data_IF_976588449236
#
_entry.id   IF_976588449236
#
_cell.length_a   1.000
_cell.length_b   1.000
_cell.length_c   1.000
_cell.angle_alpha   90.00
_cell.angle_beta   90.00
_cell.angle_gamma   90.00
#
_symmetry.space_group_name_H-M   'P 1'
#
loop_
_entity.id
_entity.type
_entity.pdbx_description
1 polymer ?
#
# COMPACT_ATOMS: atom_id res chain seq x y z
N UNK A 1 20.23 14.34 -29.03
CA UNK A 1 18.74 13.59 -28.52
C UNK A 1 19.33 13.70 -27.05
N UNK A 2 18.60 14.14 -26.32
CA UNK A 2 18.73 14.35 -24.57
C UNK A 2 19.41 13.24 -24.19
N UNK A 3 20.16 13.35 -23.01
CA UNK A 3 20.64 12.39 -21.95
C UNK A 3 19.39 12.12 -21.29
N UNK A 4 18.76 10.26 -21.07
CA UNK A 4 18.04 9.57 -20.39
C UNK A 4 17.85 10.41 -19.13
N UNK A 5 16.77 10.44 -18.51
CA UNK A 5 16.67 11.22 -17.64
C UNK A 5 15.92 10.03 -16.43
N UNK A 6 16.90 9.75 -15.19
CA UNK A 6 16.73 8.42 -14.43
C UNK A 6 15.84 9.10 -12.95
N UNK A 7 14.91 8.57 -12.39
CA UNK A 7 14.80 8.99 -10.95
C UNK A 7 16.01 9.41 -10.06
N UNK A 8 16.00 9.91 -9.36
CA UNK A 8 17.57 10.49 -8.06
C UNK A 8 16.46 10.15 -6.67
N UNK A 9 14.99 9.77 -6.62
CA UNK A 9 15.27 9.26 -4.88
C UNK A 9 13.51 8.53 -5.88
N UNK A 10 13.41 7.47 -4.63
CA UNK A 10 12.95 6.24 -5.06
C UNK A 10 11.67 5.58 -3.41
N UNK A 11 10.61 6.60 -3.80
CA UNK A 11 9.15 5.57 -2.71
C UNK A 11 9.04 4.85 -2.96
N UNK A 12 9.89 3.56 -2.15
CA UNK A 12 9.43 1.87 -2.91
C UNK A 12 8.60 0.93 -1.94
N UNK A 13 7.92 1.61 -0.61
CA UNK A 13 7.05 0.85 -0.39
C UNK A 13 7.13 1.17 1.37
N UNK A 14 6.24 0.96 2.14
CA UNK A 14 5.45 -0.41 1.67
C UNK A 14 4.14 -0.31 1.07
N UNK A 15 4.06 -0.98 0.35
CA UNK A 15 1.95 -1.43 -0.21
C UNK A 15 1.26 -0.97 1.27
N UNK A 16 0.47 -0.48 1.29
CA UNK A 16 -0.70 0.12 2.39
C UNK A 16 -0.45 0.65 3.46
N UNK A 17 0.87 1.41 3.07
CA UNK A 17 1.53 2.13 4.28
C UNK A 17 1.21 3.34 4.20
N UNK A 18 0.63 4.34 2.96
CA UNK A 18 0.57 5.68 2.66
C UNK A 18 1.04 6.19 1.72
N UNK A 19 1.87 5.48 0.98
CA UNK A 19 2.92 5.77 -0.39
C UNK A 19 2.12 6.87 -1.16
N UNK A 20 0.89 6.80 -1.13
CA UNK A 20 0.38 7.49 -2.50
C UNK A 20 -0.13 8.90 -2.12
N UNK A 21 0.00 8.83 -0.09
CA UNK A 21 -0.39 10.59 0.46
C UNK A 21 1.01 11.58 0.21
N UNK A 22 2.39 10.19 0.63
CA UNK A 22 3.95 10.88 0.69
C UNK A 22 3.90 11.58 -1.15
N UNK A 23 3.35 10.35 -2.02
CA UNK A 23 3.49 10.87 -3.42
C UNK A 23 3.04 11.93 -3.42
N UNK A 24 1.58 12.27 -3.30
CA UNK A 24 0.89 13.39 -3.48
C UNK A 24 1.26 14.38 -3.00
N UNK A 25 1.97 14.41 -1.08
CA UNK A 25 2.79 15.71 -1.03
C UNK A 25 4.02 15.94 -1.25
N UNK A 26 4.65 14.93 -2.12
CA UNK A 26 5.98 15.36 -2.28
C UNK A 26 5.68 16.45 -3.46
N UNK A 27 4.96 15.63 -4.41
CA UNK A 27 4.79 16.28 -5.68
C UNK A 27 4.11 17.71 -6.06
N UNK A 28 3.79 18.35 -4.86
CA UNK A 28 3.27 19.72 -4.67
C UNK A 28 4.63 20.79 -4.47
N UNK A 29 6.05 19.87 -4.13
CA UNK A 29 6.99 20.58 -3.81
C UNK A 29 7.86 21.84 -5.25
N UNK A 30 8.11 22.60 -5.15
CA UNK A 30 8.72 23.06 -6.60
C UNK A 30 9.90 22.36 -7.02
N UNK A 31 10.46 21.98 -5.99
CA UNK A 31 12.08 21.03 -6.76
C UNK A 31 11.95 19.35 -6.28
N UNK A 32 10.68 19.00 -6.70
CA UNK A 32 10.40 17.69 -7.05
C UNK A 32 9.38 17.48 -8.40
N UNK A 33 10.01 16.33 -8.65
CA UNK A 33 9.17 15.98 -10.19
C UNK A 33 9.10 14.75 -9.71
N UNK A 34 7.69 14.36 -9.63
CA UNK A 34 6.78 12.95 -9.78
C UNK A 34 6.20 12.91 -11.15
N UNK A 35 6.32 11.37 -11.77
CA UNK A 35 5.49 11.60 -13.34
C UNK A 35 4.17 11.06 -12.69
N UNK A 36 3.04 11.78 -13.59
CA UNK A 36 1.93 11.57 -13.72
C UNK A 36 1.23 10.19 -13.60
N UNK A 37 1.52 9.27 -14.33
CA UNK A 37 1.76 7.42 -13.82
C UNK A 37 2.23 7.11 -12.33
N UNK A 38 1.33 7.07 -11.28
CA UNK A 38 1.68 6.27 -10.69
C UNK A 38 2.05 4.78 -10.69
N UNK A 39 2.97 4.67 -9.55
CA UNK A 39 3.25 2.98 -9.19
C UNK A 39 4.26 2.44 -11.24
N UNK A 40 5.06 2.86 -11.92
CA UNK A 40 5.30 2.06 -12.92
C UNK A 40 5.88 0.88 -12.64
N UNK A 41 6.40 0.61 -11.50
CA UNK A 41 6.47 -0.59 -11.21
C UNK A 41 7.74 -1.35 -12.07
N UNK A 42 8.64 -0.65 -13.16
CA UNK A 42 9.32 -0.73 -13.99
C UNK A 42 10.35 -1.96 -13.39
N UNK A 43 11.46 -1.51 -12.44
CA UNK A 43 12.59 -2.11 -11.65
C UNK A 43 11.51 -3.34 -10.85
N UNK A 44 10.13 -3.69 -10.71
CA UNK A 44 9.86 -5.08 -10.35
C UNK A 44 9.51 -5.47 -11.37
N UNK A 45 8.95 -5.31 -12.97
CA UNK A 45 9.12 -6.15 -13.80
C UNK A 45 8.24 -7.62 -13.68
N UNK A 46 7.02 -6.90 -12.98
CA UNK A 46 5.86 -8.02 -12.74
C UNK A 46 5.77 -9.03 -14.35
N UNK A 47 5.46 -10.07 -13.63
CA UNK A 47 4.86 -11.48 -14.70
C UNK A 47 3.54 -12.03 -14.32
N UNK A 48 2.43 -10.50 -14.42
CA UNK A 48 1.14 -11.21 -13.62
C UNK A 48 0.45 -12.19 -14.51
N UNK A 49 -0.19 -12.82 -13.23
CA UNK A 49 -1.14 -13.98 -13.50
C UNK A 49 -2.28 -13.88 -14.16
N UNK A 50 -2.87 -14.36 -15.54
CA UNK A 50 -4.43 -14.29 -16.06
C UNK A 50 -4.79 -13.55 -15.29
N UNK A 51 -5.50 -13.67 -14.54
CA UNK A 51 -6.40 -13.65 -13.36
C UNK A 51 -5.78 -11.86 -12.29
N UNK A 52 -5.15 -11.84 -12.11
CA UNK A 52 -4.20 -10.65 -11.89
C UNK A 52 -3.69 -9.48 -13.12
N UNK A 53 -3.79 -9.95 -13.95
CA UNK A 53 -3.16 -8.95 -15.02
C UNK A 53 -3.90 -7.51 -15.30
N UNK A 54 -5.46 -7.44 -14.95
CA UNK A 54 -5.63 -6.67 -15.24
C UNK A 54 -6.11 -5.34 -14.14
N UNK A 55 -5.18 -5.52 -12.65
CA UNK A 55 -5.09 -5.06 -11.93
C UNK A 55 -3.66 -4.64 -11.31
N UNK A 56 -2.80 -4.35 -12.23
CA UNK A 56 -1.49 -4.17 -12.20
C UNK A 56 -1.30 -3.58 -13.74
N UNK A 57 -1.23 -2.42 -13.72
CA UNK A 57 -0.71 -1.25 -14.72
C UNK A 57 0.80 -1.14 -14.28
N UNK A 58 1.87 -1.39 -15.26
CA UNK A 58 3.37 -1.35 -15.24
C UNK A 58 3.99 -0.87 -16.51
N UNK A 59 5.07 -0.52 -16.25
CA UNK A 59 6.12 -0.30 -17.64
C UNK A 59 6.99 -1.17 -17.95
N UNK A 60 7.22 -2.15 -19.18
CA UNK A 60 7.89 -3.12 -19.45
C UNK A 60 8.89 -2.53 -20.34
N UNK A 61 9.14 -1.28 -20.79
CA UNK A 61 10.11 -1.04 -21.76
C UNK A 61 11.24 0.20 -20.96
N UNK A 62 12.49 0.07 -21.39
CA UNK A 62 13.03 1.11 -20.87
C UNK A 62 12.74 3.23 -21.30
N UNK A 63 12.37 2.89 -22.88
CA UNK A 63 11.73 4.26 -23.50
C UNK A 63 10.55 4.32 -23.14
N UNK A 64 9.83 3.40 -22.31
CA UNK A 64 8.35 4.18 -21.78
C UNK A 64 8.76 4.60 -20.89
N UNK A 65 9.52 3.99 -19.87
CA UNK A 65 9.82 4.63 -18.65
C UNK A 65 10.47 5.74 -18.60
N UNK A 66 11.28 6.06 -19.43
CA UNK A 66 12.37 7.15 -19.42
C UNK A 66 11.08 8.24 -20.37
N UNK A 67 10.34 8.20 -20.81
CA UNK A 67 9.52 9.04 -21.15
C UNK A 67 8.55 9.47 -20.58
N UNK A 68 8.51 8.42 -19.24
CA UNK A 68 7.52 9.48 -18.00
C UNK A 68 8.39 10.44 -17.47
N UNK A 69 9.73 10.68 -17.69
CA UNK A 69 10.50 11.77 -17.50
C UNK A 69 10.82 12.64 -18.10
N UNK A 70 10.33 12.85 -19.09
CA UNK A 70 10.34 13.68 -20.19
C UNK A 70 10.18 15.62 -19.73
N UNK A 71 11.43 16.28 -19.97
CA UNK A 71 11.02 17.20 -19.29
C UNK A 71 11.60 17.70 -18.07
N UNK A 72 11.83 16.37 -16.93
CA UNK A 72 12.00 16.48 -15.87
C UNK A 72 13.85 17.35 -15.06
N UNK A 73 14.15 17.65 -16.49
CA UNK A 73 15.84 18.17 -16.32
C UNK A 73 16.04 19.24 -15.31
N UNK A 74 15.09 19.81 -15.12
CA UNK A 74 15.01 21.13 -14.67
C UNK A 74 14.61 20.88 -12.78
N UNK A 75 14.80 20.17 -12.56
CA UNK A 75 14.01 19.55 -11.38
C UNK A 75 15.75 18.93 -10.56
N UNK A 76 15.84 19.20 -9.50
CA UNK A 76 16.95 18.48 -8.77
C UNK A 76 16.53 17.24 -8.46
N UNK A 77 15.43 16.89 -7.70
CA UNK A 77 15.13 15.69 -7.38
C UNK A 77 13.48 15.41 -8.48
N UNK A 78 14.41 13.92 -8.92
CA UNK A 78 13.46 13.24 -9.72
C UNK A 78 13.02 12.05 -9.41
N UNK A 79 11.46 11.53 -9.24
CA UNK A 79 10.95 10.69 -7.85
C UNK A 79 10.20 9.62 -9.21
N UNK A 80 10.69 8.46 -8.46
CA UNK A 80 9.69 7.02 -9.07
C UNK A 80 8.72 6.74 -7.50
N UNK A 81 7.66 6.31 -7.16
CA UNK A 81 6.74 6.02 -6.44
C UNK A 81 6.49 4.13 -6.77
N UNK A 82 6.78 3.19 -6.10
CA UNK A 82 6.41 2.19 -6.78
C UNK A 82 6.37 1.17 -5.31
N UNK A 83 5.69 0.88 -4.71
CA UNK A 83 5.86 0.00 -3.29
C UNK A 83 5.47 -1.50 -3.64
N UNK A 84 5.98 -1.76 -4.97
CA UNK A 84 6.33 -3.26 -5.39
C UNK A 84 8.11 -3.36 -5.10
N UNK A 85 8.86 -2.32 -4.91
CA UNK A 85 10.37 -1.95 -5.32
C UNK A 85 10.40 -2.45 -3.93
N UNK A 86 10.05 -2.30 -2.74
CA UNK A 86 10.36 -2.62 -1.24
C UNK A 86 10.25 -4.55 -1.43
N UNK A 87 9.26 -4.69 -1.57
CA UNK A 87 9.28 -6.40 -1.80
C UNK A 87 10.53 -7.35 -2.73
N UNK A 88 10.21 -6.57 -4.26
CA UNK A 88 11.25 -7.50 -5.01
C UNK A 88 12.79 -7.50 -5.10
N UNK A 89 13.38 -8.31 -5.09
CA UNK A 89 14.68 -8.70 -4.37
C UNK A 89 15.49 -8.06 -5.62
N UNK A 90 15.06 -8.05 -7.28
CA UNK A 90 16.41 -7.56 -7.62
C UNK A 90 16.04 -5.82 -8.10
N UNK A 91 14.97 -5.63 -7.31
CA UNK A 91 14.58 -3.71 -7.93
C UNK A 91 15.81 -3.17 -7.19
N UNK A 92 16.59 -3.15 -6.02
CA UNK A 92 18.07 -2.34 -5.69
C UNK A 92 18.84 -2.36 -6.37
N UNK A 93 19.31 -4.38 -7.23
CA UNK A 93 20.21 -3.94 -7.96
C UNK A 93 19.73 -3.22 -9.11
N UNK A 94 19.13 -3.34 -9.72
CA UNK A 94 18.68 -2.61 -10.89
C UNK A 94 17.83 -1.17 -10.60
N UNK A 95 17.89 -0.68 -9.64
CA UNK A 95 17.94 0.69 -9.32
C UNK A 95 19.50 1.16 -9.31
N UNK A 96 20.37 0.52 -8.37
CA UNK A 96 21.45 0.72 -8.24
C UNK A 96 22.42 0.90 -9.79
N UNK A 97 22.21 0.09 -10.88
CA UNK A 97 23.35 0.39 -11.92
C UNK A 97 22.45 0.90 -12.66
N UNK A 98 21.17 1.88 -13.26
CA UNK A 98 21.25 2.76 -13.74
C UNK A 98 21.01 4.48 -12.59
N UNK A 99 21.48 4.46 -11.22
CA UNK A 99 20.98 5.57 -10.65
C UNK A 99 22.14 4.91 -8.77
N UNK A 100 22.70 4.95 -8.93
CA UNK A 100 23.54 4.39 -7.80
C UNK A 100 23.90 5.27 -6.53
N UNK A 101 23.67 6.71 -6.73
CA UNK A 101 23.58 7.80 -6.05
C UNK A 101 21.73 8.25 -5.45
N UNK A 102 21.42 7.28 -6.16
CA UNK A 102 19.61 7.18 -5.73
C UNK A 102 19.25 7.49 -4.26
N UNK A 103 18.72 7.97 -3.64
CA UNK A 103 17.48 8.22 -2.23
C UNK A 103 16.71 7.66 -2.30
N UNK A 104 16.56 6.47 -1.13
CA UNK A 104 15.23 5.49 -0.98
C UNK A 104 14.51 6.20 0.41
N UNK A 105 13.24 5.83 0.01
CA UNK A 105 12.63 6.43 0.85
C UNK A 105 11.51 5.33 1.20
N UNK A 106 11.49 4.83 2.38
CA UNK A 106 10.84 3.30 2.87
C UNK A 106 9.56 4.06 3.87
N UNK A 107 8.01 3.88 3.52
CA UNK A 107 7.49 4.28 4.57
C UNK A 107 6.39 2.75 5.45
N UNK A 108 6.89 3.03 6.59
CA UNK A 108 6.32 1.79 7.05
C UNK A 108 4.59 1.61 7.67
N UNK A 109 4.53 0.30 8.27
CA UNK A 109 3.00 0.48 8.99
C UNK A 109 2.60 -0.48 9.37
N UNK A 110 1.91 -0.50 10.89
CA UNK A 110 2.09 -1.65 11.49
C UNK A 110 1.54 -2.69 10.43
N UNK A 111 2.07 -3.85 10.45
CA UNK A 111 1.99 -5.06 9.57
C UNK A 111 0.95 -5.82 9.81
N UNK A 112 0.58 -6.50 10.48
CA UNK A 112 -0.80 -6.57 10.77
C UNK A 112 -2.24 -5.86 10.00
N UNK A 113 -1.84 -4.42 10.29
CA UNK A 113 -2.79 -3.79 9.98
C UNK A 113 -2.58 -3.03 8.08
N UNK A 114 -1.47 -3.76 8.22
CA UNK A 114 -0.85 -3.24 6.55
C UNK A 114 -1.60 -4.65 5.86
N UNK A 115 -1.49 -6.09 6.01
CA UNK A 115 -1.97 -7.33 5.60
C UNK A 115 -3.33 -6.81 5.61
N UNK A 116 -4.68 -6.52 6.45
CA UNK A 116 -5.88 -6.28 6.66
C UNK A 116 -6.35 -5.07 5.91
N UNK A 117 -5.17 -3.86 5.49
CA UNK A 117 -6.06 -3.05 4.43
C UNK A 117 -5.53 -3.47 2.91
N UNK A 118 -4.49 -4.46 2.85
CA UNK A 118 -4.74 -5.26 1.54
C UNK A 118 -6.38 -6.18 1.15
N UNK A 119 -6.32 -6.86 2.46
CA UNK A 119 -7.55 -7.51 2.46
C UNK A 119 -8.68 -6.98 2.36
N UNK A 120 -8.82 -5.65 2.60
CA UNK A 120 -9.75 -5.08 2.55
C UNK A 120 -10.03 -4.14 1.08
N UNK A 121 -9.14 -3.71 0.53
CA UNK A 121 -9.01 -3.32 -1.10
C UNK A 121 -9.14 -4.59 -2.06
N UNK A 122 -9.05 -6.03 -1.83
CA UNK A 122 -9.10 -6.90 -2.87
C UNK A 122 -10.46 -7.60 -2.52
N UNK A 123 -11.49 -7.38 -1.10
CA UNK A 123 -12.94 -7.40 -0.86
C UNK A 123 -13.63 -5.99 -1.83
N UNK A 124 -13.39 -5.05 -1.40
CA UNK A 124 -14.04 -4.26 -1.82
C UNK A 124 -13.87 -3.72 -3.66
N UNK A 125 -12.54 -4.63 -4.18
CA UNK A 125 -12.38 -4.79 -6.00
C UNK A 125 -13.21 -6.04 -6.30
N UNK A 126 -14.02 -6.99 -5.07
CA UNK A 126 -14.31 -8.12 -5.68
C UNK A 126 -13.65 -9.26 -5.91
N UNK A 127 -12.29 -9.32 -5.81
CA UNK A 127 -11.22 -10.11 -6.04
C UNK A 127 -11.58 -11.31 -4.83
N UNK A 128 -11.61 -11.22 -3.96
CA UNK A 128 -12.16 -12.62 -2.64
C UNK A 128 -13.72 -11.89 -2.36
N UNK A 129 -14.28 -12.70 -1.73
CA UNK A 129 -15.22 -12.76 -1.13
C UNK A 129 -14.97 -13.70 0.42
N UNK A 130 -13.96 -13.84 1.15
CA UNK A 130 -13.93 -14.85 2.14
C UNK A 130 -13.64 -13.95 3.08
N UNK A 131 -13.93 -14.55 4.66
CA UNK A 131 -13.64 -14.24 5.62
C UNK A 131 -11.94 -13.80 5.80
N UNK A 132 -10.98 -12.51 6.55
CA UNK A 132 -9.91 -12.37 6.51
C UNK A 132 -8.78 -13.63 6.97
N UNK A 133 -9.35 -14.23 7.83
CA UNK A 133 -8.27 -15.97 8.64
C UNK A 133 -8.40 -16.19 7.21
N UNK A 134 -9.19 -16.87 6.55
CA UNK A 134 -9.49 -17.69 5.57
C UNK A 134 -8.76 -17.29 4.17
N UNK A 135 -8.60 -15.58 3.70
CA UNK A 135 -8.33 -15.33 2.41
C UNK A 135 -6.40 -15.42 2.94
N UNK A 136 -5.95 -14.61 4.55
CA UNK A 136 -4.69 -15.11 4.37
C UNK A 136 -4.14 -16.15 4.84
N UNK A 137 -4.67 -17.20 5.40
CA UNK A 137 -4.35 -18.76 5.25
C UNK A 137 -4.04 -19.44 3.84
N UNK A 138 -5.07 -18.86 2.83
CA UNK A 138 -4.69 -19.47 1.43
C UNK A 138 -4.23 -18.99 1.09
N UNK A 139 -3.61 -17.51 0.90
CA UNK A 139 -2.49 -16.98 0.14
C UNK A 139 -1.16 -17.73 0.91
N UNK A 140 -1.25 -17.74 2.52
CA UNK A 140 -0.19 -18.05 3.37
C UNK A 140 0.42 -19.05 2.91
N UNK A 141 -0.71 -20.26 2.21
CA UNK A 141 -0.23 -22.12 2.10
C UNK A 141 -0.07 -22.16 0.59
N UNK A 142 0.24 -20.71 -0.34
CA UNK A 142 0.52 -21.14 -1.81
C UNK A 142 1.39 -20.98 -2.32
N UNK A 143 2.56 -22.01 -2.81
CA UNK A 143 3.36 -22.50 -3.28
C UNK A 143 3.75 -21.26 -4.30
N UNK A 144 3.25 -21.06 -5.11
CA UNK A 144 3.45 -20.18 -6.53
C UNK A 144 3.33 -17.94 -5.80
N UNK A 145 4.24 -18.26 -5.20
CA UNK A 145 4.04 -16.58 -4.17
C UNK A 145 4.84 -15.28 -5.22
N UNK A 146 4.27 -14.25 -5.68
CA UNK A 146 4.85 -13.81 -6.49
C UNK A 146 4.25 -12.39 -6.51
N UNK A 147 4.68 -11.36 -6.86
CA UNK A 147 4.23 -9.82 -6.62
C UNK A 147 3.26 -9.73 -8.72
N UNK A 148 1.91 -9.58 -8.46
CA UNK A 148 0.69 -10.10 -9.46
C UNK A 148 0.60 -11.80 -9.82
N UNK A 149 0.86 -12.57 -8.55
CA UNK A 149 0.50 -13.59 -8.70
C UNK A 149 -0.55 -14.17 -7.59
N UNK A 150 -0.06 -13.78 -6.73
CA UNK A 150 -0.79 -13.86 -4.93
C UNK A 150 -0.88 -12.40 -4.17
N UNK A 151 -1.33 -12.47 -3.32
CA UNK A 151 -1.88 -11.39 -2.41
C UNK A 151 -0.83 -10.80 -1.54
N UNK A 152 0.25 -11.79 -1.36
CA UNK A 152 1.10 -11.41 -0.68
C UNK A 152 1.04 -11.07 1.16
N UNK A 153 -0.06 -11.20 1.82
CA UNK A 153 -0.61 -10.84 2.76
C UNK A 153 0.24 -10.83 4.09
N UNK A 154 1.10 -11.33 4.33
CA UNK A 154 2.48 -11.81 4.83
C UNK A 154 3.51 -11.14 4.43
N UNK A 155 3.81 -11.49 3.28
CA UNK A 155 5.34 -11.60 2.45
C UNK A 155 5.97 -9.70 3.01
N UNK A 156 4.44 -9.00 2.39
CA UNK A 156 4.72 -7.73 2.19
C UNK A 156 4.91 -6.66 3.70
N UNK A 157 4.65 -7.82 5.20
CA UNK A 157 4.79 -7.21 5.94
C UNK A 157 6.46 -8.04 6.92
N UNK A 158 7.27 -8.53 6.35
CA UNK A 158 8.49 -8.67 5.97
C UNK A 158 9.83 -7.90 6.03
N UNK A 159 9.62 -6.64 6.97
CA UNK A 159 10.50 -5.02 6.24
C UNK A 159 11.86 -5.56 6.54
N UNK A 160 12.33 -6.04 7.94
CA UNK A 160 13.81 -5.94 8.34
C UNK A 160 14.67 -6.92 6.89
N UNK A 161 14.39 -7.93 6.48
CA UNK A 161 15.14 -8.24 5.19
C UNK A 161 15.07 -7.32 4.19
N UNK A 162 13.69 -6.69 3.83
CA UNK A 162 13.74 -5.58 2.81
C UNK A 162 14.64 -4.64 2.46
N UNK A 163 14.56 -4.43 3.67
CA UNK A 163 15.14 -2.92 4.02
C UNK A 163 16.69 -2.73 3.85
N UNK A 164 17.17 -4.08 4.72
CA UNK A 164 18.52 -4.43 4.58
C UNK A 164 19.23 -4.63 3.51
N UNK A 165 18.38 -5.34 2.72
CA UNK A 165 18.46 -5.38 1.04
C UNK A 165 19.47 -4.08 0.43
N UNK A 166 18.22 -2.74 0.41
CA UNK A 166 18.62 -1.75 0.04
C UNK A 166 19.98 -0.84 0.87
N UNK A 167 19.89 -1.06 1.66
CA UNK A 167 21.11 -0.74 3.28
C UNK A 167 22.27 -1.61 2.41
N UNK A 168 22.45 -2.55 1.97
CA UNK A 168 23.73 -3.34 1.45
C UNK A 168 23.80 -2.52 0.15
N UNK A 169 23.25 -2.28 -0.62
CA UNK A 169 22.99 -1.93 -2.15
C UNK A 169 23.93 -0.15 -2.28
N UNK A 170 22.90 0.41 -1.16
CA UNK A 170 22.99 1.71 -1.33
C UNK A 170 24.10 2.63 -0.42
N UNK A 171 24.40 1.82 0.62
CA UNK A 171 24.37 2.08 2.64
C UNK A 171 23.26 2.91 3.07
N UNK A 172 23.24 2.63 4.28
CA UNK A 172 22.46 2.92 5.27
C UNK A 172 21.99 4.54 5.13
N UNK A 173 23.08 5.67 4.92
CA UNK A 173 22.87 7.06 4.73
C UNK A 173 22.42 7.48 3.24
N UNK A 174 21.56 6.09 1.85
CA UNK A 174 20.91 6.36 0.73
C UNK A 174 19.56 6.09 1.45
N UNK A 175 19.24 5.40 2.55
CA UNK A 175 17.84 4.80 3.25
C UNK A 175 16.75 5.84 4.08
N UNK A 176 15.96 6.14 3.84
CA UNK A 176 15.53 6.92 4.96
C UNK A 176 14.21 5.92 5.20
N UNK A 177 13.89 5.39 6.29
CA UNK A 177 12.21 4.88 7.08
C UNK A 177 11.74 5.47 7.81
N UNK A 178 10.78 6.20 7.13
CA UNK A 178 9.42 7.06 8.10
C UNK A 178 8.39 5.78 8.24
N UNK A 179 7.45 6.00 9.18
CA UNK A 179 6.14 5.97 10.10
C UNK A 179 4.52 6.19 9.57
N UNK A 180 3.67 5.38 9.02
CA UNK A 180 2.39 6.02 8.22
C UNK A 180 2.12 6.73 9.91
N UNK A 181 2.20 6.26 10.95
CA UNK A 181 1.49 6.90 11.96
C UNK A 181 2.05 7.87 12.47
N UNK A 182 3.52 8.48 11.99
CA UNK A 182 4.02 9.82 12.24
C UNK A 182 3.73 10.74 11.35
N UNK A 183 3.23 10.45 10.01
CA UNK A 183 2.44 11.00 8.52
C UNK A 183 1.65 11.54 8.97
N UNK A 184 0.61 10.50 9.66
CA UNK A 184 -1.08 11.09 9.94
C UNK A 184 -0.92 11.69 11.42
N UNK A 185 0.11 11.64 11.64
CA UNK A 185 0.08 12.50 13.38
C UNK A 185 0.60 13.99 13.12
N UNK A 186 1.95 14.02 12.20
CA UNK A 186 2.00 15.38 12.06
C UNK A 186 3.11 15.27 10.88
N UNK A 187 1.95 15.22 9.58
CA UNK A 187 2.54 15.10 8.35
C UNK A 187 3.85 16.17 8.07
N UNK A 188 3.85 17.82 8.68
CA UNK A 188 4.71 18.26 8.32
C UNK A 188 6.28 18.12 9.07
N UNK A 189 6.49 17.32 9.73
CA UNK A 189 7.45 17.14 10.75
C UNK A 189 8.16 16.00 9.33
N UNK A 190 7.47 14.72 9.44
CA UNK A 190 7.65 13.49 8.60
C UNK A 190 8.23 14.03 7.19
N UNK A 191 7.45 15.18 6.38
CA UNK A 191 8.18 15.99 5.04
C UNK A 191 9.40 16.77 5.29
N UNK A 192 9.65 17.43 6.50
CA UNK A 192 10.77 18.24 6.99
C UNK A 192 12.07 17.39 7.08
N UNK A 193 11.66 16.11 7.35
CA UNK A 193 12.96 14.98 7.67
C UNK A 193 12.84 14.17 5.63
N UNK A 194 12.21 14.45 5.25
CA UNK A 194 11.97 13.51 3.83
C UNK A 194 12.93 14.80 3.10
N UNK A 195 12.45 16.25 3.39
CA UNK A 195 12.67 17.06 2.67
C UNK A 195 14.70 17.46 2.76
N UNK A 196 15.10 17.38 4.15
CA UNK A 196 16.43 17.33 4.48
C UNK A 196 17.33 16.28 3.92
N UNK A 197 16.14 14.58 4.11
CA UNK A 197 17.28 14.02 3.72
C UNK A 197 17.24 13.84 1.97
N UNK A 198 16.32 14.70 1.31
CA UNK A 198 16.45 14.85 -0.43
C UNK A 198 17.18 16.15 -0.41
N UNK A 199 17.98 16.74 0.93
CA UNK A 199 18.49 17.97 -0.15
C UNK A 199 17.85 18.99 -0.58
N UNK A 200 16.36 18.70 -0.01
CA UNK A 200 15.12 20.32 -0.63
C UNK A 200 15.26 21.51 0.13
N UNK A 201 14.31 22.53 -0.43
CA UNK A 201 14.34 23.70 0.49
C UNK A 201 13.45 23.11 1.57
N UNK A 202 13.13 23.57 2.83
CA UNK A 202 11.48 23.33 3.63
C UNK A 202 10.90 24.93 3.35
N UNK A 203 11.18 25.58 2.88
CA UNK A 203 10.04 27.02 3.07
C UNK A 203 8.82 26.25 2.51
N UNK A 204 8.81 25.50 0.80
CA UNK A 204 7.71 25.31 0.37
C UNK A 204 6.33 24.49 1.10
N UNK A 205 7.32 23.53 1.83
CA UNK A 205 6.37 22.67 2.95
C UNK A 205 5.10 23.26 3.64
N UNK A 206 5.53 24.49 4.23
CA UNK A 206 4.36 25.08 5.31
C UNK A 206 2.95 25.77 4.57
N UNK A 207 3.28 25.80 2.81
CA UNK A 207 1.92 26.46 1.92
C UNK A 207 1.33 24.82 1.48
N UNK A 208 1.95 24.34 1.49
CA UNK A 208 1.35 22.95 0.68
C UNK A 208 -0.08 21.98 1.38
N UNK A 209 -0.81 21.75 1.01
CA UNK A 209 -1.87 21.22 1.38
C UNK A 209 -1.78 19.91 1.70
N UNK A 210 -1.59 19.16 2.98
CA UNK A 210 -1.51 18.42 3.91
C UNK A 210 -2.95 18.02 4.14
N UNK A 211 -3.81 18.75 4.58
CA UNK A 211 -5.11 17.98 4.86
C UNK A 211 -6.11 17.10 4.17
N UNK A 212 -5.67 17.28 2.78
CA UNK A 212 -6.37 16.66 1.76
C UNK A 212 -6.03 15.24 2.00
N UNK A 213 -6.79 14.78 2.75
CA UNK A 213 -6.76 12.96 2.97
C UNK A 213 -6.86 12.18 1.88
N UNK A 214 -5.38 11.69 0.78
CA UNK A 214 -5.57 11.06 -0.10
C UNK A 214 -5.99 9.49 0.40
N UNK A 215 -7.40 9.44 0.60
CA UNK A 215 -7.76 8.01 0.95
C UNK A 215 -8.77 7.78 1.60
N UNK A 216 -9.95 8.15 0.96
CA UNK A 216 -11.90 8.10 1.35
C UNK A 216 -11.55 6.77 1.04
N UNK A 217 -12.11 5.56 1.69
CA UNK A 217 -12.69 4.61 1.89
C UNK A 217 -13.81 4.10 1.31
N UNK A 218 -14.95 3.74 1.10
CA UNK A 218 -16.00 3.15 -0.01
C UNK A 218 -15.87 1.79 -0.34
N UNK A 219 -17.30 1.01 -0.22
CA UNK A 219 -17.80 0.24 0.11
C UNK A 219 -18.74 -0.55 -1.16
N UNK A 220 -18.23 -1.44 -2.41
CA UNK A 220 -19.45 -1.62 -2.94
C UNK A 220 -20.81 -1.85 -2.43
N UNK A 221 -21.97 -1.54 -3.20
CA UNK A 221 -23.29 -1.46 -3.04
C UNK A 221 -24.06 -3.18 -2.85
N UNK A 222 -24.01 -4.21 -2.01
CA UNK A 222 -24.23 -5.13 -2.06
C UNK A 222 -23.38 -6.29 -3.02
N UNK A 223 -23.67 -7.65 -2.94
CA UNK A 223 -23.24 -8.63 -3.33
C UNK A 223 -23.38 -8.44 -5.28
N UNK A 224 -24.31 -8.00 -5.59
CA UNK A 224 -24.15 -7.88 -7.11
C UNK A 224 -23.75 -6.82 -8.01
N UNK A 225 -23.74 -5.54 -7.10
CA UNK A 225 -22.74 -4.51 -7.31
C UNK A 225 -21.12 -5.20 -7.68
N UNK A 226 -20.45 -6.42 -6.45
CA UNK A 226 -19.71 -6.68 -6.21
C UNK A 226 -19.64 -7.79 -7.85
N UNK A 227 -20.46 -8.75 -7.61
CA UNK A 227 -20.66 -9.89 -9.09
C UNK A 227 -20.16 -8.73 -10.44
N UNK A 228 -20.73 -7.68 -10.88
CA UNK A 228 -20.65 -6.90 -12.07
C UNK A 228 -19.46 -5.84 -12.05
N UNK A 229 -18.49 -5.86 -10.91
CA UNK A 229 -17.48 -5.36 -10.31
C UNK A 229 -16.48 -6.92 -11.31
N UNK A 230 -16.64 -7.58 -11.27
CA UNK A 230 -15.77 -9.24 -11.05
C UNK A 230 -15.93 -9.49 -13.02
N UNK A 231 -17.42 -9.58 -13.48
CA UNK A 231 -17.93 -9.56 -14.69
C UNK A 231 -16.73 -9.56 -15.44
N UNK A 232 -17.03 -10.16 -16.93
CA UNK A 232 -16.26 -9.75 -18.05
C UNK A 232 -16.66 -9.04 -18.53
N UNK A 233 -17.83 -9.10 -19.08
CA UNK A 233 -18.93 -8.42 -19.85
C UNK A 233 -19.25 -7.17 -19.55
N UNK A 234 -19.28 -6.61 -18.41
CA UNK A 234 -19.46 -5.41 -17.62
C UNK A 234 -18.42 -4.69 -17.85
N UNK A 235 -17.28 -5.37 -17.80
CA UNK A 235 -15.87 -4.36 -17.81
C UNK A 235 -15.76 -4.23 -19.65
N UNK A 236 -15.95 -5.09 -19.81
CA UNK A 236 -16.18 -4.57 -21.53
C UNK A 236 -16.59 -3.74 -22.31
N UNK A 237 -18.21 -3.73 -21.73
CA UNK A 237 -19.01 -2.53 -22.10
C UNK A 237 -18.36 -1.27 -21.64
N UNK A 238 -17.81 -1.22 -20.39
CA UNK A 238 -16.89 -0.30 -19.33
C UNK A 238 -16.21 0.45 -20.27
N UNK A 239 -15.68 -0.74 -20.71
CA UNK A 239 -13.69 -0.05 -21.36
C UNK A 239 -13.97 0.63 -23.15
N UNK A 240 -15.53 -0.04 -23.11
CA UNK A 240 -15.84 -0.26 -24.93
C UNK A 240 -16.82 1.01 -25.33
N UNK A 241 -17.61 0.72 -24.45
CA UNK A 241 -18.72 1.92 -24.76
C UNK A 241 -19.14 3.05 -23.65
N UNK A 242 -18.75 3.35 -22.72
CA UNK A 242 -18.94 4.53 -22.07
C UNK A 242 -17.40 5.52 -22.05
N UNK A 243 -17.65 7.00 -22.02
CA UNK A 243 -16.36 7.73 -21.63
C UNK A 243 -15.49 7.41 -20.10
N UNK A 244 -14.59 7.31 -20.22
CA UNK A 244 -14.20 6.73 -18.47
C UNK A 244 -14.57 7.62 -17.41
N UNK A 245 -15.17 8.52 -17.62
CA UNK A 245 -15.46 9.94 -16.72
C UNK A 245 -16.67 9.16 -16.13
N UNK A 246 -17.52 8.72 -17.51
CA UNK A 246 -18.97 8.39 -16.89
C UNK A 246 -19.07 6.77 -16.04
N UNK A 247 -18.04 6.09 -16.81
CA UNK A 247 -17.43 4.43 -15.81
C UNK A 247 -17.21 5.39 -14.23
N UNK A 248 -16.32 6.19 -14.01
CA UNK A 248 -16.15 6.70 -12.48
C UNK A 248 -17.71 6.91 -11.61
N UNK A 249 -17.78 8.08 -12.90
CA UNK A 249 -19.00 8.96 -12.24
C UNK A 249 -20.24 7.80 -11.60
N UNK A 250 -20.82 6.60 -12.56
CA UNK A 250 -21.47 5.07 -12.06
C UNK A 250 -20.83 4.83 -10.98
N UNK A 251 -19.48 4.33 -11.49
CA UNK A 251 -18.85 3.69 -10.21
C UNK A 251 -19.25 3.48 -8.52
N UNK A 252 -19.11 5.45 -8.86
CA UNK A 252 -18.62 5.75 -7.79
C UNK A 252 -19.99 6.52 -7.03
N UNK A 253 -20.88 7.04 -7.63
CA UNK A 253 -22.14 7.21 -6.92
C UNK A 253 -23.54 6.05 -6.76
N UNK A 254 -23.16 4.94 -7.98
CA UNK A 254 -24.30 3.95 -8.22
C UNK A 254 -23.91 2.96 -7.38
N UNK A 255 -22.60 2.28 -7.57
CA UNK A 255 -22.12 0.72 -7.47
C UNK A 255 -21.42 1.44 -5.73
N UNK A 256 -20.93 2.38 -5.32
CA UNK A 256 -20.51 2.38 -4.05
C UNK A 256 -21.14 2.86 -3.08
N UNK A 257 -21.36 2.38 -1.43
CA UNK A 257 -21.94 3.00 -0.72
C UNK A 257 -20.77 3.39 0.52
N UNK A 258 -21.18 3.77 1.48
CA UNK A 258 -20.23 4.01 2.93
C UNK A 258 -20.88 2.84 3.61
N UNK A 259 -20.32 1.84 3.97
CA UNK A 259 -20.34 0.89 4.88
C UNK A 259 -19.31 0.57 5.82
N UNK A 260 -19.65 -0.43 6.51
CA UNK A 260 -18.70 -0.76 8.31
C UNK A 260 -17.70 -1.51 7.66
N UNK A 261 -16.39 -1.25 8.02
CA UNK A 261 -15.47 -2.45 7.51
C UNK A 261 -15.65 -3.81 7.71
N UNK A 262 -15.22 -4.69 7.49
CA UNK A 262 -15.07 -5.90 7.83
C UNK A 262 -14.00 -6.23 8.99
N UNK A 263 -14.80 -6.76 10.28
CA UNK A 263 -13.91 -6.45 11.51
C UNK A 263 -12.50 -7.12 11.51
N UNK A 264 -11.23 -7.06 11.73
CA UNK A 264 -10.33 -8.34 11.58
C UNK A 264 -10.60 -8.84 12.42
N UNK A 265 -10.59 -10.14 12.15
CA UNK A 265 -10.72 -11.30 12.84
C UNK A 265 -9.70 -11.69 13.76
N UNK A 266 -9.73 -11.90 15.04
CA UNK A 266 -8.87 -12.00 15.98
C UNK A 266 -7.93 -13.14 16.27
N UNK A 267 -8.76 -14.45 15.21
CA UNK A 267 -7.71 -15.80 15.05
C UNK A 267 -6.32 -15.03 14.02
N UNK A 268 -7.13 -14.19 12.56
CA UNK A 268 -5.55 -13.60 11.97
C UNK A 268 -5.06 -12.61 12.44
N UNK A 269 -5.23 -12.10 13.11
CA UNK A 269 -4.40 -10.94 14.01
C UNK A 269 -3.69 -11.89 15.14
N UNK A 270 -4.10 -12.73 15.68
CA UNK A 270 -2.73 -13.40 16.87
C UNK A 270 -1.93 -14.50 15.75
N UNK A 271 -2.59 -14.75 14.29
CA UNK A 271 -1.65 -15.72 13.89
C UNK A 271 -0.66 -14.70 12.96
N UNK A 272 -0.95 -13.16 12.81
CA UNK A 272 0.30 -12.14 12.04
C UNK A 272 1.06 -11.77 13.36
N UNK A 273 0.48 -11.84 14.81
CA UNK A 273 1.11 -11.16 15.82
C UNK A 273 2.41 -12.12 15.94
N UNK A 274 2.09 -13.20 16.07
CA UNK A 274 3.08 -14.28 16.16
C UNK A 274 4.18 -14.34 15.11
N UNK A 275 3.56 -14.44 13.71
CA UNK A 275 5.10 -13.86 12.72
C UNK A 275 5.62 -12.86 13.00
N UNK A 276 4.83 -11.97 13.14
CA UNK A 276 5.80 -10.41 13.23
C UNK A 276 6.51 -10.11 14.92
N UNK A 277 5.99 -10.47 15.57
CA UNK A 277 6.71 -10.35 16.46
C UNK A 277 8.47 -10.43 16.70
N UNK A 278 9.04 -11.49 16.30
CA UNK A 278 10.80 -11.99 16.10
C UNK A 278 10.97 -10.75 14.83
N UNK A 279 9.91 -10.34 14.00
CA UNK A 279 10.16 -9.38 12.88
C UNK A 279 10.62 -8.25 13.09
N UNK A 280 9.34 -7.59 14.21
CA UNK A 280 9.71 -6.05 14.51
C UNK A 280 11.20 -6.13 15.19
N UNK A 281 11.17 -7.12 16.15
CA UNK A 281 12.64 -7.06 17.01
C UNK A 281 13.58 -6.74 16.18
N UNK A 282 13.59 -7.94 15.26
CA UNK A 282 14.62 -7.49 13.97
C UNK A 282 14.96 -6.56 13.45
N UNK A 283 13.24 -5.74 12.81
CA UNK A 283 13.83 -4.17 12.53
C UNK A 283 14.25 -3.32 13.45
N UNK A 284 13.60 -3.40 14.80
CA UNK A 284 14.07 -2.38 15.89
C UNK A 284 15.88 -2.22 16.22
N UNK A 285 16.38 -3.34 16.41
CA UNK A 285 18.05 -4.09 16.02
C UNK A 285 18.65 -3.42 15.07
N UNK A 286 17.72 -3.49 13.94
CA UNK A 286 18.44 -3.05 12.58
C UNK A 286 18.50 -1.36 12.39
N UNK A 287 17.03 -0.73 12.59
CA UNK A 287 17.03 0.65 12.78
C UNK A 287 17.67 1.16 14.32
N UNK A 288 18.15 0.58 15.27
CA UNK A 288 18.45 1.00 16.64
C UNK A 288 17.45 1.93 17.08
N UNK A 289 16.06 1.61 17.08
CA UNK A 289 15.30 2.22 17.84
C UNK A 289 14.04 1.47 18.31
N UNK A 290 13.47 2.09 18.80
CA UNK A 290 11.74 0.72 19.39
C UNK A 290 10.67 1.93 18.50
N UNK A 291 9.94 0.63 17.89
CA UNK A 291 8.94 0.56 17.21
C UNK A 291 7.37 0.55 17.52
N UNK A 292 7.01 0.64 18.78
CA UNK A 292 5.60 0.69 18.98
C UNK A 292 4.43 1.04 18.19
N UNK A 293 4.65 2.18 17.00
CA UNK A 293 3.88 1.88 15.90
C UNK A 293 3.66 0.76 15.36
N UNK A 294 4.47 0.30 15.25
CA UNK A 294 4.38 -0.82 13.94
C UNK A 294 3.57 -1.99 15.19
N UNK A 295 3.30 -1.76 16.16
CA UNK A 295 2.64 -2.25 16.97
C UNK A 295 0.87 -2.37 17.43
N UNK A 296 0.53 -1.06 17.35
CA UNK A 296 -1.13 -0.57 17.79
C UNK A 296 -2.26 -1.51 17.48
N UNK A 297 -1.77 -2.39 16.65
CA UNK A 297 -3.53 -3.16 16.18
C UNK A 297 -3.02 -4.51 17.58
N UNK A 298 -1.95 -4.64 18.23
CA UNK A 298 -1.46 -5.58 18.80
C UNK A 298 -2.87 -5.44 20.61
N UNK A 299 -2.81 -4.26 20.88
CA UNK A 299 -4.11 -3.94 21.82
C UNK A 299 -5.24 -4.03 21.61
N UNK A 300 -5.96 -5.14 21.90
CA UNK A 300 -7.39 -5.51 21.18
C UNK A 300 -7.41 -6.27 22.03
N UNK A 301 -7.68 -6.14 23.18
CA UNK A 301 -8.69 -7.05 24.43
C UNK A 301 -10.23 -6.71 23.63
N UNK A 302 -10.91 -7.44 23.66
CA UNK A 302 -12.32 -7.85 23.32
C UNK A 302 -13.00 -6.61 24.28
N UNK A 303 -13.96 -5.84 24.01
CA UNK A 303 -14.21 -4.78 25.07
C UNK A 303 -15.44 -5.90 25.79
N UNK A 304 -14.85 -6.12 26.93
CA UNK A 304 -16.03 -6.74 27.77
C UNK A 304 -17.42 -6.75 28.36
N UNK A 305 -18.53 -7.32 27.66
CA UNK A 305 -19.54 -6.70 28.45
C UNK A 305 -20.86 -7.77 26.79
N UNK A 306 -20.87 -8.94 26.49
CA UNK A 306 -22.32 -9.63 26.43
C UNK A 306 -21.89 -11.04 26.61
N UNK A 307 -22.09 -10.97 28.24
CA UNK A 307 -22.61 -12.22 28.61
C UNK A 307 -23.54 -12.93 27.88
N UNK A 308 -23.51 -14.49 28.15
CA UNK A 308 -24.74 -15.02 27.30
C UNK A 308 -26.07 -14.66 27.82
N UNK A 309 -26.94 -14.71 26.96
CA UNK A 309 -28.35 -14.39 27.34
C UNK A 309 -28.83 -15.40 28.23
N UNK A 310 -29.16 -15.46 29.44
CA UNK A 310 -29.58 -16.84 29.89
C UNK A 310 -30.82 -17.60 28.92
N UNK A 311 -31.26 -18.50 29.30
CA UNK A 311 -31.85 -19.05 28.72
C UNK A 311 -33.76 -18.73 29.35
N UNK A 312 -34.53 -18.20 28.15
CA UNK A 312 -35.88 -18.02 28.92
C UNK A 312 -36.71 -19.35 28.86
N UNK A 313 -36.79 -19.67 29.94
CA UNK A 313 -37.51 -20.92 30.55
C UNK A 313 -39.30 -20.55 30.29
N UNK A 314 -40.16 -21.35 29.81
CA UNK A 314 -41.51 -21.19 28.93
C UNK A 314 -42.49 -21.33 30.42
N UNK A 315 -43.32 -19.87 29.85
CA UNK A 315 -44.71 -19.69 30.72
C UNK A 315 -45.51 -21.23 30.66
N UNK A 316 -46.04 -21.19 32.07
CA UNK A 316 -47.22 -22.75 31.79
C UNK A 316 -48.26 -22.20 31.44
N UNK A 317 -49.08 -22.73 30.37
CA UNK A 317 -50.47 -22.64 29.51
C UNK A 317 -51.39 -22.79 30.88
N UNK A 318 -52.43 -21.32 30.70
CA UNK A 318 -53.78 -21.12 31.38
C UNK A 318 -54.56 -21.46 30.23
N UNK A 319 -55.66 -22.59 29.80
CA UNK A 319 -56.68 -22.66 28.76
C UNK A 319 -57.83 -22.80 29.91
N UNK A 320 -58.67 -22.23 30.20
CA UNK A 320 -60.23 -21.92 30.53
C UNK A 320 -60.11 -23.38 29.03
#
# INVERSE_FOLDING_TARGET
>A
MSQPVWPNFYIIGAVKSGTTSLYAYLRQHPQVFLPAMKEPHFFTQPHPSPEQRHWIQYVGNIEQYQQLYRGAERFPRIGDASPSYLWCEEAPARIHAVQPAARIIVILRDPVQRAHAQYLMDFNEGVLDLPFVEALQRDWTRPDKGWGISQLYVELGHYTAQIMRYQQQFGAGQVHVCLLEDLKKNPLAVLEDIADFLEIDRGPLRDMDLETVHNVHRLPRGNWARQLASGHISRYIGEHLFPRTWGEFVWRNVFLREGRKPPMDAEARSFLQAIYTPEIERLEQLLGRPLPELRISWKFSEPAGQSPSTARSPKPSANR
#
